data_IF_188515093508
#
_entry.id   IF_188515093508
#
_cell.length_a   1.000
_cell.length_b   1.000
_cell.length_c   1.000
_cell.angle_alpha   90.00
_cell.angle_beta   90.00
_cell.angle_gamma   90.00
#
_symmetry.space_group_name_H-M   'P 1'
#
loop_
_entity.id
_entity.type
_entity.pdbx_description
1 polymer ?
#
# COMPACT_ATOMS: atom_id res chain seq x y z
N UNK A 1 -6.28 8.91 23.52
CA UNK A 1 -5.91 7.78 22.31
C UNK A 1 -5.33 6.60 23.37
N UNK A 2 -5.53 5.55 22.97
CA UNK A 2 -4.61 4.31 23.64
C UNK A 2 -3.25 4.46 22.87
N UNK A 3 -1.93 4.24 23.29
CA UNK A 3 -0.56 4.59 22.52
C UNK A 3 -0.82 2.48 21.50
N UNK A 4 -0.23 3.25 20.65
CA UNK A 4 -0.39 2.02 19.35
C UNK A 4 0.88 1.09 19.77
N UNK A 5 1.12 0.47 20.99
CA UNK A 5 2.14 0.08 21.70
C UNK A 5 2.40 -1.24 20.60
N UNK A 6 3.62 -1.86 20.07
CA UNK A 6 3.33 -3.14 19.52
C UNK A 6 2.17 -4.32 20.35
N UNK A 7 2.45 -4.37 21.64
CA UNK A 7 1.68 -5.49 22.04
C UNK A 7 0.04 -5.41 22.26
N UNK A 8 -0.11 -3.99 22.31
CA UNK A 8 -1.70 -3.83 22.22
C UNK A 8 -2.37 -3.76 20.50
N UNK A 9 -1.42 -3.39 19.96
CA UNK A 9 -1.78 -3.38 18.76
C UNK A 9 -1.89 -5.15 18.22
N UNK A 10 -0.94 -5.70 18.71
CA UNK A 10 -0.90 -7.42 18.41
C UNK A 10 -2.35 -7.89 19.02
N UNK A 11 -3.18 -7.57 20.42
CA UNK A 11 -4.07 -7.94 20.82
C UNK A 11 -5.30 -7.43 20.15
N UNK A 12 -5.59 -6.26 20.02
CA UNK A 12 -6.26 -5.78 18.94
C UNK A 12 -6.91 -6.38 17.98
N UNK A 13 -5.64 -6.38 17.26
CA UNK A 13 -5.86 -7.38 16.03
C UNK A 13 -6.05 -8.80 16.39
N UNK A 14 -5.63 -9.69 17.36
CA UNK A 14 -6.54 -10.61 17.48
C UNK A 14 -7.52 -10.99 17.99
N UNK A 15 -8.48 -9.90 18.78
CA UNK A 15 -9.75 -9.92 19.11
C UNK A 15 -10.61 -9.20 17.76
N UNK A 16 -9.82 -8.48 17.31
CA UNK A 16 -10.75 -8.41 15.87
C UNK A 16 -10.74 -9.59 15.04
N UNK A 17 -9.78 -10.22 14.27
CA UNK A 17 -9.51 -11.52 13.45
C UNK A 17 -10.49 -12.68 14.02
N UNK A 18 -10.88 -12.83 15.39
CA UNK A 18 -11.36 -13.62 16.00
C UNK A 18 -13.18 -12.70 16.36
N UNK A 19 -13.08 -12.02 15.90
CA UNK A 19 -14.78 -11.24 16.02
C UNK A 19 -15.24 -11.47 17.82
N UNK A 20 -13.95 -10.92 18.43
CA UNK A 20 -14.16 -10.73 19.99
C UNK A 20 -13.63 -9.39 20.54
N UNK A 21 -15.36 -8.27 20.71
CA UNK A 21 -14.94 -6.98 20.95
C UNK A 21 -13.48 -6.34 21.00
N UNK A 22 -12.94 -5.98 19.62
CA UNK A 22 -11.51 -5.51 19.53
C UNK A 22 -11.88 -4.23 20.20
N UNK A 23 -11.19 -3.06 20.93
CA UNK A 23 -10.80 -1.92 21.20
C UNK A 23 -10.91 -1.19 20.03
N UNK A 24 -10.70 -1.40 18.49
CA UNK A 24 -11.11 -0.54 17.41
C UNK A 24 -11.17 -1.56 16.12
N UNK A 25 -11.32 -1.23 14.96
CA UNK A 25 -11.69 -2.10 13.63
C UNK A 25 -9.40 -1.86 13.60
N UNK A 26 -9.03 -2.88 12.86
CA UNK A 26 -8.11 -2.89 12.00
C UNK A 26 -8.20 -2.10 10.37
N UNK A 27 -7.47 -0.68 10.32
CA UNK A 27 -7.82 -0.40 9.16
C UNK A 27 -6.60 0.17 8.87
N UNK A 28 -5.81 0.27 7.32
CA UNK A 28 -4.76 0.85 6.93
C UNK A 28 -4.97 1.57 5.77
N UNK A 29 -4.36 2.52 5.52
CA UNK A 29 -4.25 3.34 4.24
C UNK A 29 -3.07 2.98 3.88
N UNK A 30 -3.45 2.54 1.96
CA UNK A 30 -2.19 2.37 1.31
C UNK A 30 -2.02 3.41 0.19
N UNK A 31 -1.19 3.84 0.00
CA UNK A 31 -1.48 4.72 -1.25
C UNK A 31 -0.52 4.61 -2.52
N UNK A 32 -0.84 4.17 -3.61
CA UNK A 32 -0.28 3.61 -4.78
C UNK A 32 1.18 4.34 -4.78
N UNK A 33 2.38 3.05 -5.88
CA UNK A 33 3.17 3.57 -5.56
C UNK A 33 3.81 4.65 -6.95
N UNK A 34 2.73 4.61 -8.29
CA UNK A 34 2.43 5.59 -9.13
C UNK A 34 1.40 7.11 -8.51
N UNK A 35 1.17 6.72 -7.35
CA UNK A 35 0.84 8.76 -6.66
C UNK A 35 2.13 8.97 -5.88
N UNK A 36 3.18 8.13 -5.33
CA UNK A 36 4.08 8.56 -4.78
C UNK A 36 5.12 8.97 -5.43
N UNK A 37 5.50 8.37 -7.27
CA UNK A 37 6.42 8.49 -8.15
C UNK A 37 5.83 9.99 -8.66
N UNK A 38 4.70 10.08 -8.91
CA UNK A 38 3.60 11.68 -9.28
C UNK A 38 4.17 13.04 -8.35
N UNK A 39 4.10 12.74 -6.85
CA UNK A 39 3.79 13.67 -5.90
C UNK A 39 5.13 14.20 -5.06
N UNK A 40 5.53 12.46 -4.79
CA UNK A 40 6.71 12.59 -4.09
C UNK A 40 6.70 13.80 -2.74
N UNK A 41 7.36 14.22 -2.06
CA UNK A 41 7.86 15.12 -1.41
C UNK A 41 6.27 15.59 -0.79
N UNK A 42 5.35 16.05 -1.67
CA UNK A 42 4.31 17.13 -1.67
C UNK A 42 3.39 16.37 -0.89
N UNK A 43 3.08 15.08 -1.48
CA UNK A 43 2.11 13.98 -0.87
C UNK A 43 2.98 13.70 0.81
N UNK A 44 4.35 13.31 0.96
CA UNK A 44 4.86 13.21 2.36
C UNK A 44 4.94 14.50 3.35
N UNK A 45 4.80 15.23 3.09
CA UNK A 45 3.94 17.05 3.37
C UNK A 45 2.61 16.60 4.27
N UNK A 46 2.18 15.66 3.36
CA UNK A 46 0.62 15.36 3.91
C UNK A 46 0.12 14.43 4.62
N UNK A 47 0.80 13.36 4.42
CA UNK A 47 1.14 12.21 5.24
C UNK A 47 1.63 12.14 6.50
N UNK A 48 2.42 13.45 6.53
CA UNK A 48 3.11 13.72 7.85
C UNK A 48 2.04 14.25 9.37
N UNK A 49 1.32 15.18 7.87
CA UNK A 49 -0.23 15.75 8.76
C UNK A 49 -1.17 15.24 9.44
N UNK A 50 -0.84 14.10 8.78
CA UNK A 50 -2.37 12.67 9.33
C UNK A 50 -1.48 11.15 10.39
N UNK A 51 -0.91 11.74 11.39
CA UNK A 51 -0.33 10.70 12.20
C UNK A 51 -1.49 9.63 12.37
N UNK A 52 -2.71 9.95 12.28
CA UNK A 52 -3.93 8.66 12.96
C UNK A 52 -3.94 7.81 11.74
N UNK A 53 -3.72 8.15 10.59
CA UNK A 53 -3.60 6.50 9.31
C UNK A 53 -2.47 6.94 9.36
N UNK A 54 -1.74 7.66 9.11
CA UNK A 54 0.46 7.28 9.29
C UNK A 54 0.93 7.29 9.68
N UNK A 55 0.67 6.63 10.99
CA UNK A 55 1.27 6.67 12.49
C UNK A 55 3.16 6.16 12.64
N UNK A 56 3.24 5.35 11.50
CA UNK A 56 4.74 4.60 11.56
C UNK A 56 5.40 5.48 10.54
N UNK A 57 4.93 6.32 9.77
CA UNK A 57 5.06 7.35 8.54
C UNK A 57 6.52 8.11 8.77
N UNK A 58 7.49 8.06 8.46
CA UNK A 58 9.34 8.61 8.54
C UNK A 58 9.53 9.02 7.07
N UNK A 59 9.69 10.44 6.62
CA UNK A 59 10.40 10.45 5.05
C UNK A 59 11.82 10.00 4.66
N UNK A 60 12.14 9.22 5.79
CA UNK A 60 13.35 8.27 5.22
C UNK A 60 13.05 7.05 4.68
N UNK A 61 12.26 6.70 5.01
CA UNK A 61 11.42 5.01 4.51
C UNK A 61 10.98 5.30 2.67
N UNK A 62 11.00 6.71 2.46
CA UNK A 62 10.71 6.70 0.67
C UNK A 62 11.45 6.54 0.01
N UNK A 63 11.91 4.97 -0.13
CA UNK A 63 12.74 4.79 -1.51
C UNK A 63 12.21 4.23 -2.71
N UNK A 64 11.30 5.60 -3.69
CA UNK A 64 10.46 5.21 -4.68
C UNK A 64 11.40 4.41 -5.99
N UNK A 65 12.95 4.82 -5.63
CA UNK A 65 13.79 3.72 -6.97
C UNK A 65 14.08 2.40 -6.57
N UNK A 66 13.49 1.61 -5.06
CA UNK A 66 13.26 0.49 -5.02
C UNK A 66 12.42 -0.26 -5.12
N UNK A 67 11.31 0.57 -5.98
CA UNK A 67 10.32 -0.34 -6.68
C UNK A 67 10.46 -0.68 -8.21
N UNK A 68 10.50 -1.86 -8.47
CA UNK A 68 10.47 -2.41 -9.57
C UNK A 68 9.43 -1.85 -10.83
N UNK A 69 10.53 -1.21 -11.71
CA UNK A 69 9.64 -0.98 -13.50
C UNK A 69 9.08 -2.08 -13.84
N UNK A 70 7.78 -2.13 -13.74
CA UNK A 70 7.33 -3.50 -14.85
C UNK A 70 7.42 -3.23 -16.78
N UNK A 71 7.64 -3.91 -17.57
CA UNK A 71 7.77 -3.70 -18.80
C UNK A 71 6.56 -2.98 -19.42
N UNK A 72 6.43 -2.18 -20.35
CA UNK A 72 5.43 -2.26 -21.11
C UNK A 72 3.73 -3.03 -21.27
N UNK A 73 4.63 -4.52 -21.59
CA UNK A 73 3.67 -5.40 -21.46
C UNK A 73 4.57 -6.84 -20.83
N UNK A 74 3.59 -7.66 -20.51
CA UNK A 74 4.26 -9.05 -19.56
C UNK A 74 3.65 -10.17 -19.78
N UNK A 75 3.66 -11.25 -20.16
CA UNK A 75 3.04 -13.06 -20.13
C UNK A 75 2.82 -13.45 -18.83
N UNK A 76 1.98 -13.58 -18.49
CA UNK A 76 1.96 -14.31 -17.14
C UNK A 76 1.89 -16.00 -17.30
N UNK A 77 2.36 -17.15 -16.10
CA UNK A 77 2.35 -18.08 -16.40
C UNK A 77 0.57 -18.60 -16.81
N UNK A 78 -0.64 -18.12 -16.99
CA UNK A 78 -1.62 -18.37 -17.33
C UNK A 78 -2.08 -18.05 -18.80
N UNK A 79 -0.61 -17.58 -19.48
CA UNK A 79 -0.84 -16.81 -20.64
C UNK A 79 -1.30 -15.96 -21.26
N UNK A 80 -1.89 -15.14 -20.29
CA UNK A 80 -2.75 -13.92 -20.45
C UNK A 80 -1.91 -12.58 -20.51
N UNK A 81 -1.65 -11.63 -21.59
CA UNK A 81 -0.54 -10.65 -22.05
C UNK A 81 -1.35 -9.91 -21.05
N UNK A 82 -0.54 -8.66 -19.91
CA UNK A 82 -0.75 -7.78 -19.24
C UNK A 82 -0.20 -6.11 -19.83
N UNK A 83 -0.90 -5.40 -19.82
CA UNK A 83 -0.25 -4.52 -20.76
C UNK A 83 -0.45 -3.13 -19.38
N UNK A 84 0.26 -2.62 -19.13
CA UNK A 84 0.89 -1.71 -17.85
C UNK A 84 1.11 0.14 -18.85
N UNK A 85 0.53 0.63 -18.36
CA UNK A 85 0.37 2.31 -19.12
C UNK A 85 1.03 3.04 -17.81
N UNK A 86 0.76 2.98 -16.91
CA UNK A 86 1.38 3.62 -16.05
C UNK A 86 2.32 3.41 -14.80
N UNK A 87 3.60 3.74 -14.78
CA UNK A 87 4.26 2.96 -13.84
C UNK A 87 3.99 3.02 -12.23
N UNK A 88 4.19 1.96 -11.38
CA UNK A 88 3.25 1.90 -9.71
C UNK A 88 1.74 1.62 -9.96
N UNK A 89 0.83 1.41 -10.97
CA UNK A 89 -0.32 0.97 -10.97
C UNK A 89 0.23 -1.06 -11.76
N UNK A 90 -1.36 -1.17 -11.27
CA UNK A 90 -1.53 -2.89 -11.88
C UNK A 90 -2.01 -2.45 -13.50
N UNK A 91 -1.24 -3.40 -14.02
CA UNK A 91 -1.45 -3.39 -15.42
C UNK A 91 -3.45 -3.70 -15.92
N UNK A 92 -3.30 -3.74 -16.99
CA UNK A 92 -5.20 -4.68 -17.47
C UNK A 92 -4.46 -5.94 -18.52
N UNK A 93 -5.08 -6.79 -18.40
CA UNK A 93 -5.07 -7.71 -19.57
C UNK A 93 -5.94 -7.56 -20.71
N UNK A 94 -5.31 -7.76 -21.72
CA UNK A 94 -4.94 -7.05 -23.61
C UNK A 94 -5.51 -8.19 -24.03
N UNK A 95 -4.71 -9.76 -23.91
CA UNK A 95 -5.19 -10.85 -24.55
C UNK A 95 -5.05 -12.00 -23.57
N UNK A 96 -6.32 -12.55 -23.54
CA UNK A 96 -5.87 -14.19 -22.65
C UNK A 96 -6.13 -15.53 -23.81
N UNK A 97 -5.48 -15.92 -23.40
CA UNK A 97 -5.71 -17.69 -24.23
C UNK A 97 -6.82 -18.40 -24.06
N UNK A 98 -8.02 -17.55 -24.08
CA UNK A 98 -9.64 -18.12 -24.32
C UNK A 98 -10.14 -17.42 -25.40
#
# INVERSE_FOLDING_TARGET
>A
MRKLEPKTMRENYLRAARFNYPFFIPSFVSIPVSTWKRYGDKLAGIVEKHKLLFPWFRREMLNLEAYPKRPPTYRDEWGCVWRYTVDGLQGIVVENPL
#
